data_IF_001513408595
#
_entry.id   IF_001513408595
#
_cell.length_a   1.000
_cell.length_b   1.000
_cell.length_c   1.000
_cell.angle_alpha   90.00
_cell.angle_beta   90.00
_cell.angle_gamma   90.00
#
_symmetry.space_group_name_H-M   'P 1'
#
loop_
_entity.id
_entity.type
_entity.pdbx_description
1 polymer ?
#
# COMPACT_ATOMS: atom_id res chain seq x y z
N UNK A 1 3.68 22.35 2.02
CA UNK A 1 2.57 23.36 3.09
C UNK A 1 1.23 22.83 2.82
N UNK A 2 0.17 22.45 3.87
CA UNK A 2 -0.65 21.90 3.35
C UNK A 2 -2.00 23.49 2.97
N UNK A 3 -2.35 23.41 1.84
CA UNK A 3 -3.30 24.45 2.01
C UNK A 3 -4.88 24.65 2.55
N UNK A 4 -5.40 25.27 3.32
CA UNK A 4 -6.27 25.24 3.95
C UNK A 4 -7.40 26.12 3.19
N UNK A 5 -8.62 25.59 3.06
CA UNK A 5 -9.72 26.14 2.75
C UNK A 5 -9.99 27.30 3.58
N UNK A 6 -10.44 28.43 2.64
CA UNK A 6 -10.43 29.94 3.64
C UNK A 6 -11.57 29.38 4.43
N UNK A 7 -12.51 28.48 4.30
CA UNK A 7 -13.75 28.10 5.25
C UNK A 7 -13.40 27.43 6.40
N UNK A 8 -12.18 26.72 6.51
CA UNK A 8 -11.69 26.00 7.35
C UNK A 8 -10.70 26.72 8.17
N UNK A 9 -9.80 27.65 7.80
CA UNK A 9 -9.38 28.46 8.63
C UNK A 9 -10.08 29.55 9.15
N UNK A 10 -10.92 29.90 9.06
CA UNK A 10 -12.41 30.49 9.75
C UNK A 10 -13.05 30.15 10.41
N UNK A 11 -12.52 28.96 10.49
CA UNK A 11 -13.14 27.55 11.70
C UNK A 11 -12.15 27.09 12.62
N UNK A 12 -11.17 27.56 12.45
CA UNK A 12 -10.15 27.47 13.29
C UNK A 12 -10.34 28.68 14.34
N UNK A 13 -10.30 30.03 13.85
CA UNK A 13 -10.09 31.10 14.21
C UNK A 13 -11.79 30.85 15.31
N UNK A 14 -12.64 29.76 15.45
CA UNK A 14 -13.49 29.62 16.48
C UNK A 14 -13.17 29.12 18.12
N UNK A 15 -14.21 29.38 19.23
CA UNK A 15 -13.76 29.20 20.16
C UNK A 15 -14.23 27.44 20.33
N UNK A 16 -14.82 27.10 19.78
CA UNK A 16 -15.45 25.68 19.38
C UNK A 16 -14.96 25.24 17.97
N UNK A 17 -14.28 24.13 17.99
CA UNK A 17 -14.17 23.33 16.82
C UNK A 17 -14.85 22.26 16.77
N UNK A 18 -14.99 21.82 15.16
CA UNK A 18 -16.22 20.17 14.84
C UNK A 18 -15.04 20.18 14.31
N UNK A 19 -13.70 19.46 14.56
CA UNK A 19 -12.72 18.86 13.49
C UNK A 19 -12.59 17.79 14.02
N UNK A 20 -12.11 16.52 12.69
CA UNK A 20 -11.88 15.19 13.20
C UNK A 20 -10.88 14.61 12.26
N UNK A 21 -10.16 13.69 12.21
CA UNK A 21 -9.55 13.03 11.32
C UNK A 21 -9.80 12.20 10.70
N UNK A 22 -9.87 12.02 9.06
CA UNK A 22 -10.16 10.92 8.25
C UNK A 22 -8.78 10.22 7.97
N UNK A 23 -8.96 9.06 7.70
CA UNK A 23 -7.41 8.44 6.79
C UNK A 23 -8.23 7.50 5.97
N UNK A 24 -7.57 7.99 4.52
CA UNK A 24 -7.81 6.99 3.21
C UNK A 24 -6.89 6.34 3.14
N UNK A 25 -7.06 4.78 2.96
CA UNK A 25 -5.99 3.63 2.63
C UNK A 25 -6.48 2.95 1.45
N UNK A 26 -5.36 3.34 0.34
CA UNK A 26 -5.80 2.94 -1.02
C UNK A 26 -4.47 2.18 -1.29
N UNK A 27 -4.80 0.69 -1.59
CA UNK A 27 -4.20 -0.79 -1.96
C UNK A 27 -3.53 -0.76 -3.49
N UNK A 28 -2.64 -1.48 -3.55
CA UNK A 28 -2.06 -1.12 -5.07
C UNK A 28 -3.53 -1.60 -6.22
N UNK A 29 -4.24 -2.46 -5.70
CA UNK A 29 -4.85 -3.12 -5.99
C UNK A 29 -6.48 -1.97 -6.42
N UNK A 30 -6.47 -0.79 -6.24
CA UNK A 30 -7.42 0.23 -6.54
C UNK A 30 -8.69 0.27 -5.00
N UNK A 31 -8.26 -0.84 -4.55
CA UNK A 31 -8.84 -1.18 -3.22
C UNK A 31 -8.73 0.14 -2.33
N UNK A 32 -9.92 0.87 -1.98
CA UNK A 32 -10.01 1.93 -0.98
C UNK A 32 -11.18 1.89 0.27
N UNK A 33 -10.11 1.71 1.66
CA UNK A 33 -10.42 1.93 2.99
C UNK A 33 -10.45 3.18 3.74
N UNK A 34 -11.94 3.95 4.20
CA UNK A 34 -11.72 5.19 5.20
C UNK A 34 -12.33 4.86 6.64
N UNK A 35 -11.89 5.62 7.42
CA UNK A 35 -12.12 5.35 8.70
C UNK A 35 -11.43 7.08 9.49
N UNK A 36 -12.37 7.19 9.85
CA UNK A 36 -12.59 8.45 11.20
C UNK A 36 -12.31 8.72 13.15
N UNK A 37 -11.88 9.14 13.33
CA UNK A 37 -11.94 9.50 14.45
C UNK A 37 -13.27 9.98 15.26
N UNK A 38 -14.06 10.56 14.17
CA UNK A 38 -15.63 10.79 14.36
C UNK A 38 -16.22 9.53 15.09
N UNK A 39 -17.66 9.79 15.40
CA UNK A 39 -18.36 8.66 16.27
C UNK A 39 -19.24 7.83 14.99
N UNK A 40 -19.71 9.02 13.71
CA UNK A 40 -20.60 8.58 12.80
C UNK A 40 -19.34 8.70 11.56
N UNK A 41 -20.46 8.12 10.56
CA UNK A 41 -19.84 8.14 9.29
C UNK A 41 -19.76 9.30 8.46
N UNK A 42 -18.46 9.43 7.89
CA UNK A 42 -18.56 10.78 6.76
C UNK A 42 -18.11 10.47 5.36
N UNK A 43 -18.85 11.50 4.70
CA UNK A 43 -17.93 11.22 3.45
C UNK A 43 -17.30 12.26 2.78
N UNK A 44 -16.02 11.92 2.80
CA UNK A 44 -14.90 13.20 2.38
C UNK A 44 -14.47 13.04 0.68
N UNK A 45 -14.16 13.81 0.15
CA UNK A 45 -13.29 14.09 -1.24
C UNK A 45 -13.57 12.41 -1.97
N UNK A 46 -15.24 11.91 -1.98
CA UNK A 46 -16.02 10.91 -2.73
C UNK A 46 -15.57 9.94 -1.94
N UNK A 47 -14.75 9.51 -0.73
CA UNK A 47 -14.25 8.36 0.11
C UNK A 47 -15.44 8.00 0.89
N UNK A 48 -16.31 7.23 1.78
CA UNK A 48 -16.97 6.83 3.00
C UNK A 48 -15.62 6.27 3.74
N UNK A 49 -15.58 7.23 4.54
CA UNK A 49 -15.44 6.81 6.05
C UNK A 49 -16.29 6.63 6.85
N UNK A 50 -15.94 5.25 7.91
CA UNK A 50 -16.49 4.41 8.82
C UNK A 50 -15.94 4.77 10.22
N UNK A 51 -16.66 4.74 11.21
CA UNK A 51 -16.46 4.97 12.70
C UNK A 51 -15.23 3.55 12.91
N UNK A 52 -14.46 4.41 13.53
CA UNK A 52 -13.61 2.59 13.85
C UNK A 52 -12.08 2.71 14.51
N UNK A 53 -11.99 2.31 15.62
CA UNK A 53 -10.97 2.66 16.74
C UNK A 53 -9.76 2.42 16.13
N UNK A 54 -9.30 2.24 14.86
CA UNK A 54 -8.09 1.10 14.33
C UNK A 54 -7.24 2.36 13.94
N UNK A 55 -7.50 3.82 14.00
CA UNK A 55 -6.38 4.59 13.80
C UNK A 55 -6.32 5.99 14.56
N UNK A 56 -5.64 5.25 15.89
CA UNK A 56 -5.50 6.28 16.67
C UNK A 56 -4.34 6.82 16.01
N UNK A 57 -3.95 8.09 16.40
CA UNK A 57 -3.13 9.25 16.09
C UNK A 57 -2.22 8.81 17.02
N UNK A 58 -1.07 8.17 17.03
CA UNK A 58 -0.38 7.74 18.15
C UNK A 58 0.88 9.09 17.53
N UNK A 59 1.08 10.12 17.80
CA UNK A 59 1.38 11.13 18.38
C UNK A 59 2.72 11.41 17.02
N UNK A 60 2.25 11.92 15.90
CA UNK A 60 3.66 12.15 15.03
C UNK A 60 4.69 12.66 15.53
N UNK A 61 5.71 12.99 15.54
CA UNK A 61 6.83 13.57 16.15
C UNK A 61 7.28 14.02 14.20
N UNK A 62 7.02 15.26 13.93
CA UNK A 62 7.48 15.93 13.23
C UNK A 62 9.21 16.62 13.48
N UNK A 63 10.38 16.29 12.87
CA UNK A 63 11.48 16.10 13.44
C UNK A 63 11.76 16.92 11.87
N UNK A 64 11.88 18.58 11.70
CA UNK A 64 12.69 19.42 10.99
C UNK A 64 13.98 18.66 10.70
N UNK A 65 14.46 17.59 9.38
CA UNK A 65 15.80 17.49 8.93
C UNK A 65 15.37 16.09 8.49
N UNK A 66 16.21 16.52 7.12
CA UNK A 66 16.70 15.26 5.85
C UNK A 66 17.46 13.68 6.80
N UNK A 67 17.28 13.79 7.81
CA UNK A 67 18.14 12.44 8.78
C UNK A 67 17.39 11.62 8.38
N UNK A 68 18.08 10.41 8.41
CA UNK A 68 17.90 9.06 8.32
C UNK A 68 17.09 7.93 9.31
N UNK A 69 17.16 8.28 10.63
CA UNK A 69 16.50 8.29 11.59
C UNK A 69 15.17 8.44 11.80
N UNK A 70 14.36 8.93 11.01
CA UNK A 70 12.90 9.16 11.70
C UNK A 70 11.78 8.21 10.66
N UNK A 71 11.59 7.40 11.45
CA UNK A 71 10.55 6.52 10.83
C UNK A 71 9.21 7.09 11.51
N UNK A 72 8.46 8.01 10.72
CA UNK A 72 6.78 8.31 11.79
C UNK A 72 6.38 7.38 11.71
N UNK A 73 6.43 6.00 12.40
CA UNK A 73 5.55 5.38 13.39
C UNK A 73 4.51 5.90 13.74
N UNK A 74 3.05 6.00 13.09
CA UNK A 74 2.42 6.21 12.90
C UNK A 74 1.15 5.43 12.97
N UNK A 75 0.30 5.04 13.74
CA UNK A 75 -1.39 3.97 13.79
C UNK A 75 -0.83 2.53 13.63
N UNK A 76 -1.55 1.58 15.01
CA UNK A 76 -2.04 0.41 14.86
C UNK A 76 -3.11 0.56 13.82
N UNK A 77 -3.02 -0.05 12.95
CA UNK A 77 -4.45 0.00 11.87
C UNK A 77 -5.34 -1.62 12.20
N UNK A 78 -6.16 -1.23 13.13
CA UNK A 78 -6.81 -2.20 13.67
C UNK A 78 -8.03 -2.23 13.42
N UNK A 79 -8.42 -2.35 12.41
CA UNK A 79 -9.87 -2.22 11.93
C UNK A 79 -10.98 -3.91 11.77
N UNK A 80 -11.79 -3.90 11.80
CA UNK A 80 -12.65 -5.72 10.87
C UNK A 80 -12.81 -5.18 9.51
N UNK A 81 -12.61 -4.32 8.97
CA UNK A 81 -12.29 -4.09 7.37
C UNK A 81 -10.71 -4.90 6.80
N UNK A 82 -10.04 -5.04 7.67
CA UNK A 82 -8.67 -5.16 7.55
C UNK A 82 -8.21 -6.32 7.47
N UNK A 83 -8.39 -7.51 7.00
CA UNK A 83 -7.68 -9.03 7.18
C UNK A 83 -6.72 -9.20 7.45
N UNK A 84 -6.95 -10.08 8.76
CA UNK A 84 -5.27 -11.42 8.60
C UNK A 84 -4.84 -11.72 7.54
N UNK A 85 -5.78 -11.80 7.08
CA UNK A 85 -4.90 -13.07 5.76
C UNK A 85 -4.86 -11.94 4.36
N UNK A 86 -5.36 -10.95 4.29
CA UNK A 86 -5.16 -9.70 3.25
C UNK A 86 -3.68 -9.43 3.87
N UNK A 87 -3.38 -9.20 5.32
CA UNK A 87 -2.05 -8.92 5.51
C UNK A 87 -1.06 -9.29 5.38
N UNK A 88 -1.22 -11.06 5.66
CA UNK A 88 -0.42 -11.64 5.65
C UNK A 88 0.25 -12.01 4.07
N UNK A 89 -1.33 -12.21 3.26
CA UNK A 89 -1.39 -11.68 1.41
C UNK A 89 -0.06 -10.52 1.18
N UNK A 90 0.35 -9.78 2.22
CA UNK A 90 0.93 -8.14 1.18
C UNK A 90 0.29 -7.48 0.57
N UNK A 91 -1.13 -7.75 0.54
CA UNK A 91 -2.18 -7.01 -0.14
C UNK A 91 -1.54 -5.22 0.39
N UNK A 92 -1.62 -5.00 1.67
CA UNK A 92 -1.42 -3.76 2.12
C UNK A 92 0.11 -2.80 1.89
N UNK A 93 1.30 -4.02 1.63
CA UNK A 93 2.49 -3.26 1.13
C UNK A 93 2.78 -2.39 0.41
N UNK A 94 2.94 -1.23 0.82
CA UNK A 94 3.14 -0.22 -0.26
C UNK A 94 2.49 0.77 -0.61
N UNK A 95 0.77 0.38 0.39
CA UNK A 95 -0.64 0.71 0.05
C UNK A 95 -0.20 2.00 0.19
N UNK A 96 -1.30 3.20 0.04
CA UNK A 96 -0.98 4.53 0.21
C UNK A 96 -1.64 5.11 1.82
N UNK A 97 -1.55 5.54 2.61
CA UNK A 97 -2.10 6.31 3.38
C UNK A 97 -2.56 8.11 3.17
N UNK A 98 -3.39 8.77 3.25
CA UNK A 98 -3.73 9.79 3.27
C UNK A 98 -4.62 10.52 4.31
N UNK A 99 -4.04 11.49 5.32
CA UNK A 99 -4.44 11.62 6.29
C UNK A 99 -5.49 13.40 6.00
N UNK A 100 -6.45 12.79 6.50
CA UNK A 100 -7.37 14.24 6.31
C UNK A 100 -8.02 15.07 7.70
N UNK A 101 -7.87 16.52 7.82
CA UNK A 101 -8.51 17.58 8.87
C UNK A 101 -9.95 17.92 7.95
N UNK A 102 -10.82 17.23 8.91
CA UNK A 102 -12.18 17.80 8.06
C UNK A 102 -13.50 18.05 9.49
N UNK A 103 -13.71 19.23 8.97
CA UNK A 103 -15.09 19.59 9.52
C UNK A 103 -16.37 18.56 9.78
N UNK A 104 -16.38 17.44 10.82
CA UNK A 104 -17.52 16.98 10.56
C UNK A 104 -18.56 17.54 10.29
N UNK A 105 -19.51 18.76 10.49
CA UNK A 105 -20.13 19.27 10.42
C UNK A 105 -20.66 20.14 9.13
N UNK A 106 -19.22 19.71 8.56
CA UNK A 106 -19.22 20.81 6.63
C UNK A 106 -18.10 19.70 5.95
N UNK A 107 -18.51 18.55 6.02
CA UNK A 107 -17.50 17.24 5.40
C UNK A 107 -16.72 18.16 3.95
N UNK A 108 -17.34 18.81 3.33
CA UNK A 108 -16.80 19.89 2.34
C UNK A 108 -15.44 20.59 2.55
N UNK A 109 -15.46 20.98 3.72
CA UNK A 109 -14.55 21.96 4.72
C UNK A 109 -13.94 20.69 5.16
N UNK A 110 -12.53 20.40 4.03
CA UNK A 110 -11.18 19.37 4.57
C UNK A 110 -9.94 20.20 4.40
N UNK A 111 -8.90 19.18 4.63
CA UNK A 111 -7.65 19.56 4.08
C UNK A 111 -7.05 18.01 4.29
N UNK A 112 -6.17 17.92 3.05
CA UNK A 112 -5.15 17.01 3.02
C UNK A 112 -3.98 17.44 4.12
N UNK A 113 -3.49 17.13 5.45
CA UNK A 113 -2.74 17.12 6.18
C UNK A 113 -1.44 16.66 5.69
N UNK A 114 -1.41 14.82 5.40
CA UNK A 114 -0.31 14.33 5.00
C UNK A 114 -0.78 12.81 3.91
N UNK A 115 0.10 12.70 3.22
CA UNK A 115 0.24 11.29 2.33
C UNK A 115 1.65 10.53 2.68
N UNK A 116 1.66 9.31 3.21
CA UNK A 116 2.45 8.11 3.38
C UNK A 116 2.16 6.96 2.48
N UNK A 117 3.22 6.20 3.09
CA UNK A 117 3.54 4.64 2.14
C UNK A 117 3.44 3.78 3.50
N UNK A 118 2.56 2.69 3.29
CA UNK A 118 2.44 1.86 4.26
C UNK A 118 4.08 0.65 4.28
N UNK A 119 5.07 0.73 4.84
CA UNK A 119 6.08 0.04 5.20
C UNK A 119 6.10 -1.54 5.51
N UNK A 120 6.62 -1.69 6.56
CA UNK A 120 6.49 -2.77 7.51
C UNK A 120 5.61 -2.85 8.19
N UNK A 121 4.61 -3.65 8.33
CA UNK A 121 3.66 -4.27 8.90
C UNK A 121 3.82 -5.19 10.24
N UNK A 122 3.92 -5.05 11.31
CA UNK A 122 3.95 -6.01 12.37
C UNK A 122 2.73 -6.34 13.28
N UNK A 123 2.93 -7.52 14.24
CA UNK A 123 2.10 -7.75 15.12
C UNK A 123 2.12 -7.66 16.73
N UNK A 124 1.25 -6.73 17.39
CA UNK A 124 1.49 -6.52 18.14
C UNK A 124 -0.14 -6.75 19.22
N UNK A 125 -0.07 -7.68 20.25
CA UNK A 125 -1.22 -8.13 20.71
C UNK A 125 -2.46 -8.27 20.08
N UNK A 126 -2.49 -8.61 18.88
CA UNK A 126 -3.97 -9.02 18.11
C UNK A 126 -3.86 -7.75 17.28
N UNK A 127 -3.04 -6.83 17.57
CA UNK A 127 -3.53 -5.44 16.45
C UNK A 127 -2.29 -5.57 15.50
N UNK A 128 -2.69 -4.69 14.18
CA UNK A 128 -1.47 -4.42 13.40
C UNK A 128 -0.77 -3.13 13.14
N UNK A 129 0.29 -2.85 13.42
CA UNK A 129 0.64 -1.87 13.33
C UNK A 129 1.72 -1.65 12.11
N UNK A 130 1.02 -0.30 11.40
CA UNK A 130 2.06 -0.37 9.88
C UNK A 130 3.14 0.78 10.68
N UNK A 131 4.10 0.60 10.04
CA UNK A 131 4.79 2.04 9.65
C UNK A 131 4.81 2.39 8.58
N UNK A 132 4.75 3.81 8.58
CA UNK A 132 4.34 4.57 7.75
C UNK A 132 5.08 5.25 7.37
N UNK A 133 5.75 5.10 6.33
CA UNK A 133 6.84 5.69 5.28
C UNK A 133 6.38 7.15 5.05
N UNK A 134 7.37 8.42 5.28
CA UNK A 134 6.70 9.83 4.40
C UNK A 134 7.85 9.73 3.01
N UNK A 135 7.10 10.87 2.32
CA UNK A 135 7.09 11.03 0.90
C UNK A 135 8.49 11.31 0.76
N UNK A 136 9.72 11.52 1.68
CA UNK A 136 10.87 11.73 1.98
C UNK A 136 11.79 10.97 2.01
N UNK A 137 11.30 9.24 2.82
CA UNK A 137 11.67 7.90 2.05
C UNK A 137 11.98 7.67 0.90
N UNK A 138 11.14 7.46 0.23
CA UNK A 138 11.02 7.51 -1.45
C UNK A 138 12.61 8.26 -1.91
N UNK A 139 12.90 9.49 -1.55
CA UNK A 139 14.08 10.17 -2.02
C UNK A 139 15.38 9.67 -1.39
N UNK A 140 15.65 9.57 -0.25
CA UNK A 140 16.46 8.93 0.15
C UNK A 140 17.07 7.16 0.27
N UNK A 141 15.82 6.50 -0.52
CA UNK A 141 16.80 5.76 -1.57
C UNK A 141 17.41 5.90 -2.19
N UNK A 142 18.58 4.73 -2.12
CA UNK A 142 19.58 4.69 -3.39
C UNK A 142 19.27 4.36 -4.39
N UNK A 143 19.04 6.04 -5.39
CA UNK A 143 18.92 5.74 -6.70
C UNK A 143 20.10 6.00 -7.47
N UNK A 144 20.43 4.65 -7.91
CA UNK A 144 21.47 5.02 -8.88
C UNK A 144 21.89 3.80 -9.43
N UNK A 145 22.33 3.07 -10.32
CA UNK A 145 22.83 2.10 -11.62
C UNK A 145 23.69 1.74 -11.45
N UNK A 146 24.28 0.57 -10.70
CA UNK A 146 25.35 -0.31 -10.60
C UNK A 146 25.62 -0.78 -12.43
N UNK A 147 26.67 0.05 -12.84
CA UNK A 147 27.37 -0.62 -14.38
C UNK A 147 27.99 -1.73 -14.12
N UNK A 148 27.28 -2.98 -14.61
CA UNK A 148 28.05 -4.72 -14.51
C UNK A 148 27.82 -4.66 -15.56
N UNK A 149 28.26 -6.26 -15.70
CA UNK A 149 29.02 -7.15 -16.87
C UNK A 149 27.48 -7.49 -17.24
N UNK A 150 26.68 -7.72 -16.21
CA UNK A 150 25.37 -8.36 -16.71
C UNK A 150 24.14 -7.13 -17.08
N UNK A 151 23.35 -7.58 -17.25
CA UNK A 151 21.97 -6.56 -17.69
C UNK A 151 21.56 -6.49 -16.36
N UNK A 152 21.33 -5.86 -15.75
CA UNK A 152 20.26 -4.83 -14.64
C UNK A 152 19.15 -5.07 -14.76
N UNK A 153 18.51 -4.90 -16.52
CA UNK A 153 17.01 -4.49 -16.43
C UNK A 153 16.15 -5.80 -15.96
N UNK A 154 15.04 -5.82 -16.29
CA UNK A 154 14.11 -7.04 -16.04
C UNK A 154 13.68 -7.34 -17.47
N UNK A 155 13.68 -8.55 -17.57
CA UNK A 155 12.92 -9.24 -19.19
C UNK A 155 11.77 -8.83 -19.34
N UNK A 156 12.35 -8.10 -20.38
CA UNK A 156 10.47 -7.26 -21.22
C UNK A 156 10.41 -6.40 -20.50
N UNK A 157 10.90 -5.68 -19.60
CA UNK A 157 10.86 -4.14 -18.84
C UNK A 157 11.32 -3.16 -20.15
N UNK A 158 10.78 -1.45 -19.55
CA UNK A 158 10.97 -0.67 -20.82
C UNK A 158 12.46 -0.50 -21.05
N UNK A 159 13.18 -0.83 -20.48
CA UNK A 159 14.84 -0.83 -20.27
C UNK A 159 15.19 -2.25 -21.47
N UNK A 160 14.71 -3.67 -21.22
CA UNK A 160 15.15 -4.63 -21.92
C UNK A 160 14.51 -4.43 -23.08
N UNK A 161 13.59 -4.39 -23.46
CA UNK A 161 12.18 -3.86 -24.55
C UNK A 161 12.17 -5.20 -25.47
N UNK A 162 12.40 -6.36 -24.58
CA UNK A 162 11.68 -7.72 -25.10
C UNK A 162 10.22 -7.92 -25.18
N UNK A 163 10.02 -8.36 -26.40
CA UNK A 163 8.28 -8.73 -26.32
C UNK A 163 8.38 -10.32 -25.80
N UNK A 164 7.67 -10.49 -24.39
CA UNK A 164 7.61 -11.93 -23.98
C UNK A 164 5.86 -12.04 -24.72
N UNK A 165 5.48 -11.44 -25.43
CA UNK A 165 4.23 -12.05 -26.11
C UNK A 165 4.17 -12.94 -27.46
N UNK A 166 5.79 -13.04 -27.56
CA UNK A 166 6.05 -13.87 -28.86
C UNK A 166 6.15 -15.42 -28.38
N UNK A 167 5.56 -16.22 -29.75
CA UNK A 167 5.65 -17.42 -29.20
C UNK A 167 6.81 -18.19 -28.34
N UNK A 168 6.38 -18.99 -27.61
CA UNK A 168 7.64 -19.45 -26.32
C UNK A 168 7.95 -18.77 -25.34
N UNK A 169 7.69 -17.93 -25.30
CA UNK A 169 8.49 -16.81 -23.84
C UNK A 169 7.23 -16.49 -22.62
N UNK A 170 6.59 -17.24 -23.18
CA UNK A 170 5.06 -16.89 -22.10
C UNK A 170 4.54 -18.47 -22.36
N UNK A 171 3.81 -19.14 -21.39
CA UNK A 171 3.31 -20.29 -20.90
C UNK A 171 2.21 -19.92 -19.86
N UNK A 172 0.65 -20.98 -20.06
CA UNK A 172 -0.32 -21.24 -19.13
C UNK A 172 -0.05 -22.51 -18.86
N UNK A 173 0.04 -22.69 -17.89
CA UNK A 173 -0.38 -23.95 -17.15
C UNK A 173 -1.46 -23.98 -15.86
N UNK A 174 -1.95 -25.79 -15.49
CA UNK A 174 -3.00 -25.25 -14.36
C UNK A 174 -1.83 -26.04 -13.20
N UNK A 175 -2.21 -25.60 -12.06
CA UNK A 175 -1.39 -26.11 -10.53
C UNK A 175 -2.78 -27.39 -10.37
N UNK A 176 -1.56 -28.53 -10.19
CA UNK A 176 -2.40 -30.13 -10.05
C UNK A 176 -2.32 -30.74 -8.57
N UNK A 177 -1.05 -29.99 -7.78
CA UNK A 177 -0.44 -30.10 -6.44
C UNK A 177 0.06 -29.22 -5.83
N UNK A 178 0.35 -29.01 -4.75
CA UNK A 178 1.52 -27.97 -3.77
C UNK A 178 1.74 -29.42 -2.98
N UNK A 179 3.23 -29.26 -2.86
CA UNK A 179 4.25 -30.60 -2.39
C UNK A 179 5.53 -29.67 -1.09
N UNK A 180 5.22 -29.45 0.18
CA UNK A 180 5.94 -28.87 0.87
C UNK A 180 7.84 -29.06 0.33
N UNK A 181 8.38 -27.62 0.69
CA UNK A 181 7.69 -26.44 1.50
C UNK A 181 7.50 -24.93 0.10
N UNK A 182 7.49 -25.69 -0.52
CA UNK A 182 6.76 -24.52 -1.91
C UNK A 182 6.66 -25.33 -3.32
N UNK A 183 6.90 -26.51 -3.43
CA UNK A 183 6.72 -27.33 -4.34
C UNK A 183 5.66 -26.65 -5.46
N UNK A 184 5.16 -26.67 -6.70
CA UNK A 184 4.12 -26.86 -7.12
C UNK A 184 4.24 -27.52 -8.59
N UNK A 185 3.44 -29.27 -8.66
CA UNK A 185 3.20 -29.68 -9.71
C UNK A 185 2.26 -28.75 -11.08
N UNK A 186 2.93 -28.11 -12.17
CA UNK A 186 2.14 -27.67 -13.04
C UNK A 186 1.88 -28.91 -14.27
N UNK A 187 0.60 -28.72 -14.80
CA UNK A 187 0.08 -29.55 -15.95
C UNK A 187 0.00 -28.38 -17.14
N UNK A 188 0.08 -28.98 -18.17
CA UNK A 188 0.18 -27.47 -19.84
C UNK A 188 1.71 -27.14 -19.71
N UNK A 189 2.69 -27.14 -19.09
CA UNK A 189 4.03 -27.00 -19.59
C UNK A 189 5.33 -27.73 -20.19
N UNK A 190 4.13 -29.01 -20.66
CA UNK A 190 5.16 -29.96 -21.06
C UNK A 190 6.19 -29.75 -22.11
N UNK A 191 5.45 -28.78 -23.70
CA UNK A 191 5.94 -27.95 -24.39
C UNK A 191 7.34 -27.34 -24.87
N UNK A 192 7.73 -27.14 -22.92
CA UNK A 192 9.34 -25.88 -22.57
C UNK A 192 10.37 -26.79 -22.04
N UNK A 193 11.81 -26.20 -22.70
CA UNK A 193 12.41 -27.47 -22.30
C UNK A 193 12.83 -27.23 -20.54
N UNK A 194 13.08 -28.40 -19.55
CA UNK A 194 13.48 -27.87 -18.27
C UNK A 194 14.54 -26.67 -17.85
N UNK A 195 13.90 -25.36 -16.87
CA UNK A 195 14.74 -24.83 -16.49
C UNK A 195 14.53 -23.49 -17.48
N UNK A 196 13.19 -23.79 -18.74
CA UNK A 196 13.26 -22.49 -19.51
C UNK A 196 12.60 -21.03 -19.38
N UNK A 197 11.53 -21.18 -17.99
CA UNK A 197 11.23 -20.44 -17.01
C UNK A 197 11.89 -19.72 -15.73
N UNK A 198 12.99 -20.52 -15.26
CA UNK A 198 14.16 -20.23 -14.61
C UNK A 198 13.74 -18.52 -14.72
N UNK A 199 13.61 -18.05 -13.21
CA UNK A 199 14.11 -16.62 -12.62
C UNK A 199 13.11 -15.90 -12.97
N UNK A 200 11.54 -16.63 -13.98
CA UNK A 200 10.67 -15.74 -14.24
C UNK A 200 9.95 -15.46 -13.76
N UNK A 201 8.68 -14.99 -13.98
CA UNK A 201 7.67 -14.48 -13.33
C UNK A 201 6.36 -15.58 -13.93
N UNK A 202 5.88 -15.56 -12.05
CA UNK A 202 4.71 -16.67 -11.78
C UNK A 202 3.39 -15.81 -12.01
N UNK A 203 2.69 -15.51 -12.91
CA UNK A 203 1.25 -14.46 -12.38
C UNK A 203 0.06 -15.22 -12.51
N UNK A 204 -0.29 -15.44 -11.08
CA UNK A 204 -1.73 -16.31 -11.08
C UNK A 204 -2.68 -15.56 -11.55
N UNK A 205 -3.21 -16.55 -12.47
CA UNK A 205 -4.73 -16.06 -13.04
C UNK A 205 -6.21 -16.40 -12.57
N UNK A 206 -5.92 -17.18 -11.14
CA UNK A 206 -7.38 -17.75 -10.44
C UNK A 206 -7.24 -18.48 -9.35
N UNK A 207 -8.19 -18.75 -8.45
CA UNK A 207 -7.84 -18.96 -6.75
C UNK A 207 -7.87 -17.81 -6.26
N UNK A 208 -7.68 -18.22 -4.94
CA UNK A 208 -7.39 -17.13 -3.63
C UNK A 208 -5.96 -16.13 -4.03
N UNK A 209 -5.01 -16.70 -5.02
CA UNK A 209 -4.05 -15.90 -5.25
C UNK A 209 -3.90 -14.94 -6.94
N UNK A 210 -5.21 -14.83 -7.20
CA UNK A 210 -5.80 -14.34 -8.58
C UNK A 210 -5.21 -13.25 -8.66
N UNK A 211 -4.78 -12.43 -9.49
CA UNK A 211 -4.19 -10.91 -9.56
C UNK A 211 -2.59 -10.95 -9.44
N UNK A 212 -2.00 -11.89 -8.37
CA UNK A 212 -0.81 -11.95 -8.28
C UNK A 212 0.79 -12.34 -8.57
N UNK A 213 1.73 -11.50 -8.83
CA UNK A 213 2.84 -11.88 -9.41
C UNK A 213 4.08 -12.68 -8.43
N UNK A 214 4.37 -13.71 -8.79
CA UNK A 214 5.77 -13.83 -7.72
C UNK A 214 7.06 -14.51 -8.40
N UNK A 215 8.19 -13.99 -8.48
CA UNK A 215 9.41 -14.14 -8.60
C UNK A 215 10.39 -15.05 -7.98
#
# INVERSE_FOLDING_TARGET
>A
MTDYPETLLAHFGREVTTLCHCWRLTRRDGTVHGFTDHDLPLTVAGTLFAPETGLAASEARDTLGLAVDTVDVEGALSSDAISDEDIAAGLYDGATVETFLVNWRSPEDFALLRKATVGRITRADQRFVAELESAAHALDQQSGRYVSRSCDAELGDARCGFNLAQPGFAGTGSVVASEPPATLLVAGLDGFAPGWFAHGVLTWTSGAAAGRAER
#
